data_IF_724307991581
#
_entry.id   IF_724307991581
#
_cell.length_a   1.000
_cell.length_b   1.000
_cell.length_c   1.000
_cell.angle_alpha   90.00
_cell.angle_beta   90.00
_cell.angle_gamma   90.00
#
_symmetry.space_group_name_H-M   'P 1'
#
loop_
_entity.id
_entity.type
_entity.pdbx_description
1 polymer ?
#
# COMPACT_ATOMS: atom_id res chain seq x y z
N UNK A 1 -9.57 31.78 -6.34
CA UNK A 1 -7.43 31.53 -6.29
C UNK A 1 -7.34 30.42 -6.30
N UNK A 2 -6.84 29.90 -7.09
CA UNK A 2 -6.23 28.41 -6.54
C UNK A 2 -4.52 29.10 -5.83
N UNK A 3 -5.05 28.11 -4.35
CA UNK A 3 -3.14 28.19 -4.05
C UNK A 3 -2.24 27.44 -4.28
N UNK A 4 -1.22 27.31 -3.97
CA UNK A 4 0.11 26.32 -3.88
C UNK A 4 -0.39 25.30 -2.97
N UNK A 5 0.08 24.09 -3.04
CA UNK A 5 -0.01 23.20 -1.95
C UNK A 5 0.59 23.71 -0.88
N UNK A 6 0.61 23.51 0.20
CA UNK A 6 1.41 23.69 1.49
C UNK A 6 1.34 22.34 2.72
N UNK A 7 2.12 22.41 3.16
CA UNK A 7 1.91 21.63 4.71
C UNK A 7 1.91 21.81 5.82
N UNK A 8 1.00 21.15 6.35
CA UNK A 8 0.32 22.32 7.20
C UNK A 8 -0.66 22.82 7.77
N UNK A 9 -1.35 22.61 6.19
CA UNK A 9 -2.19 23.43 5.46
C UNK A 9 -3.90 22.57 6.09
N UNK A 10 -5.02 23.35 6.37
CA UNK A 10 -6.29 22.51 6.29
C UNK A 10 -6.56 22.65 5.50
N UNK A 11 -7.18 21.51 4.10
CA UNK A 11 -8.02 21.55 3.13
C UNK A 11 -9.93 20.69 3.12
N UNK A 12 -10.24 21.72 2.96
CA UNK A 12 -11.80 21.40 3.03
C UNK A 12 -11.89 20.76 1.34
N UNK A 13 -12.95 19.61 1.61
CA UNK A 13 -13.30 19.02 0.38
C UNK A 13 -13.92 19.89 -0.43
N UNK A 14 -13.19 19.26 -2.07
CA UNK A 14 -13.24 20.09 -3.30
C UNK A 14 -12.19 21.88 -3.19
N UNK A 15 -11.74 21.85 -2.46
CA UNK A 15 -10.56 22.76 -2.13
C UNK A 15 -9.29 22.58 -3.60
N UNK A 16 -9.01 23.39 -4.04
CA UNK A 16 -8.32 23.65 -5.33
C UNK A 16 -6.81 23.83 -4.83
N UNK A 17 -5.76 22.89 -5.21
CA UNK A 17 -4.34 23.28 -5.19
C UNK A 17 -3.61 23.04 -6.16
N UNK A 18 -2.77 24.12 -6.52
CA UNK A 18 -1.40 23.59 -7.45
C UNK A 18 -0.30 23.38 -6.81
N UNK A 19 0.22 21.84 -7.51
CA UNK A 19 1.65 21.01 -6.88
C UNK A 19 1.73 20.34 -7.77
N UNK A 20 3.30 20.57 -8.10
CA UNK A 20 4.39 19.90 -9.13
C UNK A 20 3.46 20.66 -10.53
N UNK A 21 3.66 21.62 -10.45
CA UNK A 21 2.75 22.34 -11.77
C UNK A 21 1.63 21.78 -12.17
N UNK A 22 0.59 21.12 -11.53
CA UNK A 22 -0.11 20.32 -11.86
C UNK A 22 -1.64 20.55 -10.71
N UNK A 23 -2.55 20.69 -10.84
CA UNK A 23 -4.01 20.97 -10.40
C UNK A 23 -4.06 19.76 -9.47
N UNK A 24 -4.99 20.08 -8.25
CA UNK A 24 -5.14 18.86 -7.80
C UNK A 24 -6.51 19.79 -6.79
N UNK A 25 -7.72 18.24 -7.00
CA UNK A 25 -8.99 18.94 -6.18
C UNK A 25 -8.93 17.85 -4.72
N UNK A 26 -8.99 18.31 -3.58
CA UNK A 26 -9.26 17.80 -2.58
C UNK A 26 -10.48 16.66 -2.82
N UNK A 27 -10.56 15.85 -2.26
CA UNK A 27 -11.40 14.62 -1.81
C UNK A 27 -12.10 13.93 -1.02
N UNK A 28 -11.24 14.29 0.04
CA UNK A 28 -11.33 14.56 1.39
C UNK A 28 -10.97 15.37 2.34
N UNK A 29 -11.79 16.06 3.11
CA UNK A 29 -11.26 17.29 3.89
C UNK A 29 -10.06 16.57 4.86
N UNK A 30 -8.43 17.46 4.96
CA UNK A 30 -7.50 16.81 5.81
C UNK A 30 -6.50 17.89 6.46
N UNK A 31 -5.86 17.72 7.04
CA UNK A 31 -4.35 18.90 7.38
C UNK A 31 -3.39 18.05 6.20
N UNK A 32 -2.51 18.73 5.53
CA UNK A 32 -1.79 18.62 4.71
C UNK A 32 -0.63 18.07 5.64
N UNK A 33 0.47 16.76 5.15
CA UNK A 33 1.37 16.69 6.05
C UNK A 33 2.78 16.54 4.72
N UNK A 34 3.86 16.86 5.05
CA UNK A 34 5.06 16.98 4.04
C UNK A 34 5.14 15.73 3.00
N UNK A 35 4.68 14.49 3.78
CA UNK A 35 5.01 13.58 3.62
C UNK A 35 3.63 12.64 2.92
N UNK A 36 2.78 13.29 2.43
CA UNK A 36 1.02 13.25 2.32
C UNK A 36 0.90 14.31 0.86
N UNK A 37 1.94 14.90 -0.05
CA UNK A 37 1.51 15.37 -0.86
C UNK A 37 0.69 14.61 -2.07
N UNK A 38 0.25 15.70 -2.91
CA UNK A 38 -0.90 15.32 -3.46
C UNK A 38 -1.13 14.56 -4.86
N UNK A 39 0.04 14.13 -5.20
CA UNK A 39 0.08 13.33 -6.20
C UNK A 39 0.34 12.03 -5.08
N UNK A 40 0.85 11.66 -4.28
CA UNK A 40 1.27 10.52 -3.96
C UNK A 40 -0.15 9.90 -2.70
N UNK A 41 -1.39 10.51 -2.67
CA UNK A 41 -2.43 10.39 -1.94
C UNK A 41 -3.45 10.50 -2.18
N UNK A 42 -4.00 10.02 -3.55
CA UNK A 42 -4.99 9.85 -4.59
C UNK A 42 -5.92 9.71 -3.67
N UNK A 43 -6.46 9.09 -2.83
CA UNK A 43 -7.49 9.28 -1.62
C UNK A 43 -7.69 10.60 -1.08
N UNK A 44 -7.24 11.04 -1.22
CA UNK A 44 -6.99 12.34 -0.25
C UNK A 44 -6.98 13.81 -1.73
N UNK A 45 -6.82 13.39 -2.71
CA UNK A 45 -6.24 14.17 -3.69
C UNK A 45 -7.16 14.03 -4.85
N UNK A 46 -7.77 14.13 -5.94
CA UNK A 46 -7.80 14.18 -7.49
C UNK A 46 -7.13 15.38 -8.70
N UNK A 47 -6.40 14.19 -9.38
CA UNK A 47 -5.89 15.04 -10.54
C UNK A 47 -6.90 16.23 -11.38
N UNK A 48 -6.92 17.45 -11.12
CA UNK A 48 -7.66 18.11 -12.45
C UNK A 48 -6.60 18.19 -13.70
N UNK A 49 -7.48 17.55 -14.52
CA UNK A 49 -6.98 17.61 -16.15
C UNK A 49 -7.19 19.06 -16.49
N UNK A 50 -6.24 19.77 -17.51
CA UNK A 50 -5.94 21.19 -17.93
C UNK A 50 -7.32 21.12 -19.10
N UNK A 51 -8.54 20.98 -18.81
CA UNK A 51 -9.63 21.52 -19.56
C UNK A 51 -10.96 21.58 -18.96
N UNK A 52 -10.69 21.73 -17.72
CA UNK A 52 -12.45 21.84 -16.96
C UNK A 52 -12.61 23.39 -16.95
N UNK A 53 -13.44 23.74 -18.00
CA UNK A 53 -13.32 25.44 -17.72
C UNK A 53 -14.73 26.00 -16.52
N UNK A 54 -14.33 26.30 -15.74
CA UNK A 54 -14.85 27.03 -15.26
C UNK A 54 -14.25 27.90 -14.10
N UNK A 55 -14.59 28.98 -13.78
CA UNK A 55 -13.48 30.43 -12.62
C UNK A 55 -12.15 30.88 -13.46
N UNK A 56 -12.60 32.16 -13.84
CA UNK A 56 -12.04 33.19 -13.80
C UNK A 56 -11.55 33.46 -12.72
N UNK A 57 -10.07 33.78 -12.66
CA UNK A 57 -9.80 34.29 -11.17
C UNK A 57 -8.34 34.44 -10.80
N UNK A 58 -7.90 35.54 -11.47
CA UNK A 58 -6.52 36.49 -11.14
C UNK A 58 -5.39 35.56 -9.94
N UNK A 59 -3.98 35.39 -10.67
CA UNK A 59 -3.25 34.67 -10.10
C UNK A 59 -2.54 35.36 -9.17
N UNK A 60 -2.00 34.95 -7.91
CA UNK A 60 -1.02 36.17 -6.99
C UNK A 60 0.35 35.70 -7.48
N UNK A 61 1.56 36.65 -7.31
CA UNK A 61 2.34 36.15 -7.28
C UNK A 61 3.45 35.51 -6.53
N UNK A 62 3.95 33.90 -6.65
CA UNK A 62 4.94 33.57 -6.41
C UNK A 62 6.16 34.02 -5.19
N UNK A 63 5.88 33.28 -4.04
CA UNK A 63 6.79 33.75 -3.31
C UNK A 63 8.21 33.38 -3.03
N UNK A 64 9.32 34.18 -2.62
CA UNK A 64 10.80 34.37 -3.13
C UNK A 64 11.35 33.33 -3.02
N UNK A 65 10.76 32.60 -2.05
CA UNK A 65 11.72 31.29 -1.38
C UNK A 65 11.30 30.16 -1.84
N UNK A 66 10.31 30.07 -2.42
CA UNK A 66 9.38 28.93 -3.09
C UNK A 66 10.92 27.87 -4.33
N UNK A 67 11.58 27.28 -3.99
CA UNK A 67 12.98 26.05 -4.74
C UNK A 67 12.10 25.07 -4.79
N UNK A 68 11.44 23.96 -5.46
CA UNK A 68 11.04 22.54 -5.99
C UNK A 68 12.32 22.32 -6.01
N UNK A 69 12.48 21.06 -5.07
CA UNK A 69 13.71 19.84 -5.48
C UNK A 69 13.47 19.68 -7.16
N UNK A 70 14.72 19.90 -7.51
CA UNK A 70 15.05 19.52 -8.92
C UNK A 70 15.25 17.94 -9.11
N UNK A 71 14.18 16.90 -9.70
CA UNK A 71 14.53 15.66 -10.15
C UNK A 71 13.94 15.74 -11.43
N UNK A 72 14.93 15.63 -12.66
CA UNK A 72 14.63 15.67 -13.68
C UNK A 72 13.84 14.20 -14.01
N UNK A 73 12.60 14.38 -14.51
CA UNK A 73 12.46 13.21 -15.37
C UNK A 73 12.00 13.12 -16.21
N UNK A 74 12.22 12.17 -17.44
CA UNK A 74 12.06 12.02 -18.26
C UNK A 74 10.61 11.76 -18.81
N UNK A 75 9.95 12.44 -20.09
CA UNK A 75 8.87 12.17 -20.24
C UNK A 75 7.49 10.33 -20.37
N UNK A 76 6.84 10.21 -19.94
CA UNK A 76 6.83 9.26 -20.37
C UNK A 76 7.03 8.41 -21.48
N UNK A 77 7.45 7.21 -21.80
CA UNK A 77 7.50 6.86 -23.02
C UNK A 77 6.06 6.35 -23.88
N UNK A 78 6.02 6.82 -25.24
CA UNK A 78 4.56 6.75 -25.62
C UNK A 78 4.01 5.30 -25.75
N UNK A 79 2.51 5.24 -25.29
CA UNK A 79 2.26 3.92 -25.17
C UNK A 79 2.22 3.07 -26.28
N UNK A 80 2.96 1.93 -26.08
CA UNK A 80 2.47 0.40 -26.76
C UNK A 80 1.52 -0.16 -25.49
N UNK A 81 0.29 -0.22 -26.86
CA UNK A 81 -0.79 -1.24 -25.97
C UNK A 81 -1.00 -2.59 -26.57
N UNK A 82 -0.76 -3.23 -26.14
CA UNK A 82 -0.72 -5.16 -26.58
C UNK A 82 -2.29 -4.86 -26.48
N UNK A 83 -2.50 -5.63 -27.97
CA UNK A 83 -3.82 -6.16 -28.15
C UNK A 83 -4.21 -7.19 -27.48
N UNK A 84 -5.81 -8.02 -26.93
CA UNK A 84 -5.91 -8.88 -26.42
C UNK A 84 -7.07 -9.52 -27.62
N UNK A 85 -6.95 -10.90 -27.65
CA UNK A 85 -7.73 -11.15 -28.42
C UNK A 85 -9.13 -12.14 -28.22
N UNK A 86 -10.30 -12.17 -28.53
CA UNK A 86 -11.11 -12.61 -27.47
C UNK A 86 -11.49 -13.98 -27.13
N UNK A 87 -10.39 -14.43 -28.17
CA UNK A 87 -10.21 -16.31 -27.41
C UNK A 87 -8.98 -16.61 -26.73
N UNK A 88 -8.51 -15.59 -26.10
CA UNK A 88 -7.24 -15.41 -25.00
C UNK A 88 -8.13 -14.69 -23.77
N UNK A 89 -9.01 -14.01 -23.89
CA UNK A 89 -10.17 -14.32 -22.77
C UNK A 89 -10.80 -15.31 -22.07
N UNK A 90 -11.09 -16.68 -22.51
CA UNK A 90 -11.21 -17.45 -22.30
C UNK A 90 -10.25 -18.15 -21.51
N UNK A 91 -9.09 -18.21 -21.49
CA UNK A 91 -7.96 -18.99 -21.15
C UNK A 91 -7.61 -18.88 -19.73
N UNK A 92 -6.86 -19.58 -18.91
CA UNK A 92 -6.26 -19.67 -17.80
C UNK A 92 -5.22 -19.02 -17.54
N UNK A 93 -4.72 -17.82 -16.97
CA UNK A 93 -3.84 -17.42 -16.51
C UNK A 93 -2.26 -18.43 -16.85
N UNK A 94 -2.49 -19.78 -16.36
CA UNK A 94 -1.82 -20.98 -16.24
C UNK A 94 -1.93 -21.54 -17.49
N UNK A 95 -2.49 -21.43 -18.14
CA UNK A 95 -2.50 -22.10 -19.32
C UNK A 95 -2.14 -21.02 -20.93
N UNK A 96 -1.31 -20.06 -20.33
CA UNK A 96 -0.87 -19.21 -21.37
C UNK A 96 0.58 -19.47 -21.44
N UNK A 97 0.94 -19.16 -22.56
CA UNK A 97 2.30 -19.43 -22.88
C UNK A 97 3.27 -18.66 -22.12
N UNK A 98 4.55 -18.81 -21.85
CA UNK A 98 5.46 -17.98 -21.16
C UNK A 98 6.15 -16.54 -21.70
N UNK A 99 6.31 -16.65 -23.42
CA UNK A 99 6.71 -15.78 -24.55
C UNK A 99 5.33 -14.89 -23.86
N UNK A 100 4.01 -15.52 -24.41
CA UNK A 100 3.13 -14.32 -24.30
C UNK A 100 2.72 -13.73 -23.47
N UNK A 101 3.19 -14.46 -21.71
CA UNK A 101 2.99 -13.71 -20.47
C UNK A 101 3.86 -12.67 -20.41
N UNK A 102 5.70 -12.86 -20.93
CA UNK A 102 6.37 -12.21 -21.10
C UNK A 102 5.73 -10.33 -21.85
N UNK A 103 5.02 -10.49 -22.88
CA UNK A 103 5.00 -9.91 -24.17
C UNK A 103 3.67 -9.07 -23.84
N UNK A 104 2.71 -9.38 -22.77
CA UNK A 104 1.55 -8.84 -21.84
C UNK A 104 2.56 -8.15 -20.59
N UNK A 105 3.44 -8.34 -19.73
CA UNK A 105 4.18 -8.11 -18.99
C UNK A 105 4.97 -6.71 -19.07
N UNK A 106 4.93 -6.60 -20.60
CA UNK A 106 6.21 -5.20 -21.61
C UNK A 106 5.54 -4.36 -22.29
N UNK A 107 4.18 -4.70 -22.90
CA UNK A 107 3.71 -3.74 -23.87
C UNK A 107 2.39 -3.34 -22.97
N UNK A 108 2.08 -2.78 -22.06
CA UNK A 108 1.02 -2.01 -21.98
C UNK A 108 0.08 -2.28 -20.63
N UNK A 109 0.34 -1.95 -19.41
CA UNK A 109 -0.67 -0.69 -18.34
C UNK A 109 -1.94 -1.93 -17.83
N UNK A 110 -2.04 -3.74 -18.20
CA UNK A 110 -3.32 -3.59 -17.67
C UNK A 110 -3.04 -4.91 -16.82
N UNK A 111 -1.83 -5.76 -17.24
CA UNK A 111 -1.28 -7.08 -16.89
C UNK A 111 -1.09 -6.91 -15.22
N UNK A 112 -0.16 -5.84 -14.73
CA UNK A 112 -0.04 -6.09 -13.19
C UNK A 112 -1.36 -6.14 -12.16
N UNK A 113 -2.23 -5.86 -12.76
CA UNK A 113 -3.26 -5.03 -11.49
C UNK A 113 -4.66 -6.36 -11.48
N UNK A 114 -4.38 -7.36 -12.38
CA UNK A 114 -5.12 -8.57 -12.61
C UNK A 114 -4.96 -9.83 -11.74
N UNK A 115 -3.48 -10.14 -12.21
CA UNK A 115 -2.73 -11.91 -12.89
C UNK A 115 -1.64 -12.05 -11.38
N UNK A 116 -0.61 -10.09 -10.85
CA UNK A 116 0.38 -10.54 -10.19
C UNK A 116 0.35 -10.98 -8.73
N UNK A 117 -0.21 -10.38 -7.76
CA UNK A 117 -0.09 -10.29 -6.55
C UNK A 117 -0.24 -11.72 -6.39
N UNK A 118 -1.45 -12.44 -6.91
CA UNK A 118 -1.33 -13.96 -6.48
C UNK A 118 -2.23 -15.00 -7.02
N UNK A 119 -2.02 -14.59 -8.50
CA UNK A 119 -2.62 -15.63 -9.90
C UNK A 119 -4.48 -15.57 -9.19
N UNK A 120 -5.31 -14.86 -9.59
CA UNK A 120 -6.70 -14.62 -9.48
C UNK A 120 -6.93 -14.22 -7.85
N UNK A 121 -7.44 -12.80 -8.05
CA UNK A 121 -8.64 -12.57 -7.15
C UNK A 121 -9.65 -13.90 -7.15
N UNK A 122 -9.42 -15.01 -6.29
CA UNK A 122 -9.73 -15.72 -6.08
C UNK A 122 -11.55 -15.74 -6.69
N UNK A 123 -11.70 -16.23 -7.87
CA UNK A 123 -13.41 -15.85 -8.61
C UNK A 123 -14.33 -14.54 -7.72
N UNK A 124 -13.56 -13.04 -8.24
CA UNK A 124 -14.97 -12.69 -8.02
C UNK A 124 -16.18 -12.69 -7.50
N UNK A 125 -15.91 -12.28 -6.11
CA UNK A 125 -17.61 -12.21 -5.46
C UNK A 125 -18.22 -11.16 -5.85
N UNK A 126 -19.14 -12.03 -6.66
CA UNK A 126 -20.73 -11.50 -7.12
C UNK A 126 -20.80 -9.73 -7.01
N UNK A 127 -20.12 -8.85 -7.01
CA UNK A 127 -20.34 -7.21 -6.74
C UNK A 127 -19.82 -6.84 -8.31
N UNK A 128 -20.81 -6.52 -9.23
CA UNK A 128 -20.97 -5.73 -10.40
C UNK A 128 -19.99 -4.74 -9.98
N UNK A 129 -18.55 -4.44 -10.00
CA UNK A 129 -18.01 -3.08 -10.04
C UNK A 129 -17.86 -2.66 -11.72
N UNK A 130 -17.64 -1.75 -11.77
CA UNK A 130 -17.93 -0.98 -13.13
C UNK A 130 -16.14 -1.05 -13.14
N UNK A 131 -16.45 -0.78 -14.81
CA UNK A 131 -15.23 -1.22 -15.73
C UNK A 131 -14.51 -0.01 -15.58
N UNK A 132 -14.35 1.48 -14.68
CA UNK A 132 -13.62 2.54 -13.89
C UNK A 132 -12.95 1.90 -12.72
N UNK A 133 -14.05 1.49 -11.76
CA UNK A 133 -13.67 0.97 -10.46
C UNK A 133 -12.49 -0.50 -10.90
N UNK A 134 -12.53 -1.25 -11.83
CA UNK A 134 -11.41 -1.85 -12.22
C UNK A 134 -10.08 -1.56 -12.57
N UNK A 135 -10.42 -0.35 -13.69
CA UNK A 135 -9.03 0.45 -14.14
C UNK A 135 -8.39 1.21 -12.78
N UNK A 136 -9.38 1.65 -12.08
CA UNK A 136 -8.82 2.48 -11.01
C UNK A 136 -7.88 1.70 -9.77
N UNK A 137 -8.49 0.57 -9.81
CA UNK A 137 -7.39 -0.79 -8.63
C UNK A 137 -6.17 -1.10 -9.59
N UNK A 138 -6.45 -1.39 -10.69
CA UNK A 138 -5.29 -1.89 -11.55
C UNK A 138 -4.17 -0.98 -11.72
N UNK A 139 -4.20 0.51 -11.79
CA UNK A 139 -3.85 1.99 -11.48
C UNK A 139 -2.95 1.80 -10.63
N UNK A 140 -4.21 1.82 -9.23
CA UNK A 140 -3.55 1.99 -8.14
C UNK A 140 -2.07 0.84 -7.54
N UNK A 141 -2.17 -0.43 -8.37
CA UNK A 141 -1.65 -1.36 -8.01
C UNK A 141 -0.07 -1.14 -8.53
N UNK A 142 -0.47 -0.61 -10.02
CA UNK A 142 1.25 -0.22 -10.60
C UNK A 142 1.69 0.74 -10.03
N UNK A 143 0.86 1.97 -9.85
CA UNK A 143 1.76 2.98 -8.30
C UNK A 143 2.44 2.62 -7.64
N UNK A 144 1.80 1.86 -6.62
CA UNK A 144 2.17 1.41 -5.52
C UNK A 144 3.51 0.42 -5.74
N UNK A 145 3.62 -0.43 -6.97
CA UNK A 145 4.51 -1.24 -7.08
C UNK A 145 5.86 -0.55 -7.80
N UNK A 146 6.01 0.41 -8.65
CA UNK A 146 6.82 1.70 -8.56
C UNK A 146 7.19 2.17 -7.72
N UNK A 147 6.65 2.96 -6.82
CA UNK A 147 6.84 3.67 -5.40
C UNK A 147 7.49 2.52 -4.73
N UNK A 148 7.21 1.16 -4.48
CA UNK A 148 7.82 -0.05 -3.64
C UNK A 148 9.13 -0.18 -4.36
N UNK A 149 9.14 -0.34 -5.20
CA UNK A 149 10.79 -0.65 -6.16
C UNK A 149 11.95 0.67 -5.91
N UNK A 150 10.78 1.98 -5.76
CA UNK A 150 11.80 3.25 -6.10
C UNK A 150 12.12 2.97 -4.24
N UNK A 151 11.49 2.84 -3.50
CA UNK A 151 11.79 2.28 -1.68
C UNK A 151 12.73 1.57 -2.26
N UNK A 152 12.75 0.01 -2.50
CA UNK A 152 14.10 -0.77 -2.29
C UNK A 152 15.19 -0.21 -2.68
N UNK A 153 15.02 0.45 -3.84
CA UNK A 153 16.31 0.57 -4.94
C UNK A 153 17.36 1.90 -3.07
N UNK A 154 16.08 3.01 -2.77
CA UNK A 154 16.84 4.00 -2.31
C UNK A 154 17.59 2.86 -0.82
N UNK A 155 16.77 2.35 -0.44
CA UNK A 155 17.28 1.23 0.52
C UNK A 155 18.49 0.57 0.06
N UNK A 156 18.76 -0.13 -0.99
CA UNK A 156 19.85 -0.89 -1.28
C UNK A 156 20.87 0.36 -1.39
N UNK A 157 20.81 1.52 -1.18
CA UNK A 157 22.01 2.62 -1.63
C UNK A 157 22.31 3.52 -0.59
N UNK A 158 21.35 3.51 0.64
CA UNK A 158 21.51 4.46 1.78
C UNK A 158 21.09 3.23 2.76
N UNK A 159 20.66 2.25 2.78
CA UNK A 159 20.78 0.96 3.87
C UNK A 159 18.82 1.92 4.85
N UNK A 160 19.32 1.54 6.30
CA UNK A 160 17.71 2.33 6.48
C UNK A 160 17.94 3.54 7.06
N UNK A 161 16.97 3.95 6.34
CA UNK A 161 17.35 5.70 6.87
C UNK A 161 16.22 5.88 8.29
N UNK A 162 15.75 5.02 8.55
CA UNK A 162 14.12 5.23 9.08
C UNK A 162 14.42 4.16 10.31
N UNK A 163 13.81 4.13 11.61
CA UNK A 163 13.40 2.40 12.13
C UNK A 163 12.82 1.62 11.76
N UNK A 164 11.85 1.84 11.00
CA UNK A 164 10.89 0.95 10.28
C UNK A 164 10.93 1.34 8.66
N UNK A 165 10.74 0.55 7.57
CA UNK A 165 11.33 1.25 6.25
C UNK A 165 10.01 -0.27 5.79
N UNK A 166 9.26 -0.04 4.42
CA UNK A 166 8.29 -1.24 3.63
C UNK A 166 9.08 -1.05 2.77
N UNK A 167 9.89 -2.49 2.26
CA UNK A 167 10.67 -2.63 1.15
C UNK A 167 9.89 -3.69 0.06
N UNK A 168 10.04 -3.32 -1.05
CA UNK A 168 9.72 -4.25 -1.87
C UNK A 168 10.44 -5.56 -2.29
N UNK A 169 9.68 -6.47 -1.82
CA UNK A 169 9.70 -8.35 -2.17
C UNK A 169 9.21 -8.96 -3.15
N UNK A 170 10.06 -10.17 -3.70
CA UNK A 170 9.30 -10.78 -4.58
C UNK A 170 9.98 -12.42 -4.06
N UNK A 171 8.85 -13.02 -4.41
CA UNK A 171 8.71 -14.38 -3.97
C UNK A 171 9.46 -14.21 -2.55
N UNK A 172 9.88 -15.63 -2.29
CA UNK A 172 10.55 -15.99 -0.90
C UNK A 172 11.97 -15.79 -0.55
N UNK A 173 12.22 -14.80 -1.21
CA UNK A 173 13.68 -14.14 -0.96
C UNK A 173 13.72 -12.89 0.20
N UNK A 174 13.37 -13.67 1.58
CA UNK A 174 13.20 -12.49 2.75
C UNK A 174 14.68 -11.91 2.86
N UNK A 175 14.71 -10.63 2.75
CA UNK A 175 15.86 -9.68 3.32
C UNK A 175 16.23 -9.77 4.49
N UNK A 176 17.54 -9.06 4.55
CA UNK A 176 18.49 -9.18 5.79
C UNK A 176 18.15 -8.07 6.58
N UNK A 177 17.45 -8.03 7.29
CA UNK A 177 16.97 -7.21 8.39
C UNK A 177 15.43 -6.87 8.84
N UNK A 178 14.82 -7.77 7.83
CA UNK A 178 13.27 -7.57 7.92
C UNK A 178 12.75 -8.15 9.55
N UNK A 179 11.83 -7.58 10.13
CA UNK A 179 11.63 -7.89 11.29
C UNK A 179 10.67 -9.18 11.83
N UNK A 180 11.13 -9.94 12.34
CA UNK A 180 10.60 -11.07 13.12
C UNK A 180 9.82 -10.92 13.97
N UNK A 181 8.29 -11.76 13.94
CA UNK A 181 7.48 -11.44 14.57
C UNK A 181 7.71 -12.66 16.18
N UNK A 182 7.97 -13.59 15.10
CA UNK A 182 8.21 -15.06 16.25
C UNK A 182 8.81 -16.61 15.32
N UNK A 183 8.62 -17.48 15.58
CA UNK A 183 8.60 -18.75 15.11
C UNK A 183 7.59 -19.67 15.53
N UNK A 184 6.99 -20.47 14.20
CA UNK A 184 6.18 -21.11 14.20
C UNK A 184 6.88 -22.63 13.46
N UNK A 185 6.72 -23.86 14.70
CA UNK A 185 7.53 -24.75 14.46
C UNK A 185 9.37 -24.29 14.05
N UNK A 186 9.81 -24.55 13.13
CA UNK A 186 11.09 -24.49 12.68
C UNK A 186 10.71 -23.10 11.26
N UNK A 187 9.87 -22.54 10.95
CA UNK A 187 10.03 -21.47 10.22
C UNK A 187 9.77 -20.20 10.87
N UNK A 188 10.06 -18.98 10.33
CA UNK A 188 10.41 -17.39 10.55
C UNK A 188 9.29 -16.67 10.44
N UNK A 189 7.95 -16.14 10.62
CA UNK A 189 7.46 -15.31 10.42
C UNK A 189 7.83 -13.34 10.36
N UNK A 190 7.49 -13.01 8.95
CA UNK A 190 7.81 -11.67 9.13
C UNK A 190 6.70 -10.86 8.87
N UNK A 191 6.88 -9.31 9.32
CA UNK A 191 5.59 -8.97 8.57
C UNK A 191 5.67 -8.36 7.37
N UNK A 192 4.97 -8.42 6.83
CA UNK A 192 4.42 -7.83 5.22
C UNK A 192 3.39 -7.10 5.19
N UNK A 193 3.00 -6.11 3.90
CA UNK A 193 1.82 -5.55 3.73
C UNK A 193 2.09 -5.58 1.99
N UNK A 194 0.76 -5.44 1.37
CA UNK A 194 -0.06 -5.26 -0.06
C UNK A 194 -0.92 -4.75 0.07
N UNK A 195 -1.19 -4.45 -1.74
CA UNK A 195 -2.58 -3.96 -1.50
C UNK A 195 -3.72 -4.55 -1.88
N UNK A 196 -4.45 -4.18 -1.27
CA UNK A 196 -5.89 -4.96 -1.38
C UNK A 196 -7.19 -4.15 -1.89
N UNK A 197 -8.09 -4.46 -2.01
CA UNK A 197 -9.42 -3.81 -2.43
C UNK A 197 -9.69 -2.56 -1.32
N UNK A 198 -9.42 -1.31 -2.53
CA UNK A 198 -9.53 0.12 -1.77
C UNK A 198 -8.19 0.12 -0.79
N UNK A 199 -7.38 -0.62 0.00
CA UNK A 199 -6.55 -0.14 0.68
C UNK A 199 -5.19 -0.82 0.67
N UNK A 200 -4.12 -0.77 1.85
CA UNK A 200 -2.85 -1.44 1.89
C UNK A 200 -3.36 -1.95 2.95
N UNK A 201 -3.19 -3.53 3.39
CA UNK A 201 -2.97 -4.33 4.23
C UNK A 201 -2.03 -5.21 4.95
N UNK A 202 -1.99 -5.46 6.06
CA UNK A 202 -0.78 -6.04 6.80
C UNK A 202 -1.10 -7.76 6.81
N UNK A 203 0.29 -8.26 6.50
CA UNK A 203 -0.40 -9.86 7.06
C UNK A 203 1.20 -10.44 7.29
N UNK A 204 1.30 -11.38 7.09
CA UNK A 204 2.48 -12.44 7.24
C UNK A 204 3.60 -13.07 6.19
N UNK A 205 4.83 -12.85 5.84
CA UNK A 205 5.74 -13.54 4.72
C UNK A 205 6.55 -14.26 5.70
N UNK A 206 7.32 -15.48 4.97
CA UNK A 206 8.38 -16.43 5.09
C UNK A 206 8.13 -17.06 3.58
N UNK A 207 10.17 -17.44 3.83
CA UNK A 207 10.45 -18.15 2.56
C UNK A 207 9.24 -19.56 2.76
N UNK A 208 8.93 -20.43 3.62
CA UNK A 208 8.13 -21.66 3.20
C UNK A 208 6.87 -21.28 2.71
N UNK A 209 6.47 -19.82 2.47
CA UNK A 209 4.69 -20.08 2.08
C UNK A 209 5.29 -19.97 0.72
N UNK A 210 4.47 -20.62 -0.36
CA UNK A 210 4.43 -21.01 -1.49
C UNK A 210 4.62 -19.90 -2.43
N UNK A 211 4.18 -18.93 -1.89
CA UNK A 211 4.60 -17.34 -2.58
C UNK A 211 4.88 -16.36 -2.02
N UNK A 212 5.68 -16.35 -0.93
CA UNK A 212 6.31 -15.84 -0.09
C UNK A 212 5.42 -14.55 0.82
N UNK A 213 4.27 -14.35 0.37
CA UNK A 213 3.48 -13.72 1.70
C UNK A 213 2.31 -14.06 1.84
N UNK A 214 1.44 -13.67 2.70
CA UNK A 214 -0.11 -14.15 3.30
C UNK A 214 -0.49 -13.10 3.73
N UNK A 215 -1.48 -12.33 2.89
CA UNK A 215 -2.50 -10.92 3.58
C UNK A 215 -4.33 -11.77 4.18
N UNK A 216 -4.34 -11.56 5.41
CA UNK A 216 -6.21 -11.84 5.70
C UNK A 216 -7.14 -10.36 5.14
N UNK A 217 -7.72 -11.12 4.28
CA UNK A 217 -8.70 -10.07 4.04
C UNK A 217 -10.17 -10.84 3.22
N UNK A 218 -11.32 -10.01 3.87
CA UNK A 218 -12.84 -10.61 3.66
C UNK A 218 -12.38 -11.78 4.44
N UNK A 219 -12.26 -11.93 5.30
CA UNK A 219 -12.21 -13.47 6.43
C UNK A 219 -11.66 -14.25 5.46
N UNK A 220 -10.83 -14.41 4.60
CA UNK A 220 -9.78 -15.46 3.67
C UNK A 220 -8.27 -14.68 3.35
N UNK A 221 -7.64 -15.69 3.07
CA UNK A 221 -6.44 -15.63 3.15
C UNK A 221 -6.05 -15.36 1.31
N UNK A 222 -5.25 -14.54 1.53
CA UNK A 222 -4.39 -14.28 0.12
C UNK A 222 -2.94 -14.31 -0.39
N UNK A 223 -2.82 -15.68 -0.64
CA UNK A 223 -0.93 -16.08 -0.83
C UNK A 223 -0.88 -15.13 -2.27
N UNK A 224 0.69 -13.77 -1.66
CA UNK A 224 0.93 -12.97 -2.79
C UNK A 224 2.07 -13.19 -2.86
N UNK A 225 2.89 -13.27 -4.35
CA UNK A 225 4.59 -13.31 -4.90
C UNK A 225 4.83 -11.79 -4.41
N UNK A 226 4.22 -10.55 -4.44
CA UNK A 226 5.00 -9.27 -4.60
C UNK A 226 4.29 -8.81 -3.51
N UNK A 227 4.92 -7.82 -2.80
CA UNK A 227 4.55 -7.55 -1.63
C UNK A 227 5.76 -6.67 -1.29
N UNK A 228 5.45 -5.36 0.02
CA UNK A 228 6.29 -5.06 1.03
C UNK A 228 6.73 -5.85 2.22
N UNK A 229 7.86 -6.22 2.57
CA UNK A 229 8.38 -6.57 3.84
C UNK A 229 8.78 -5.81 4.51
N UNK A 230 8.69 -5.78 6.11
CA UNK A 230 9.22 -4.51 7.07
C UNK A 230 10.08 -4.74 7.38
N UNK A 231 11.10 -3.68 6.86
CA UNK A 231 12.74 -4.17 7.61
C UNK A 231 12.88 -3.37 8.48
N UNK A 232 13.79 -3.13 9.26
CA UNK A 232 14.11 -2.18 10.39
C UNK A 232 14.69 -2.57 11.61
N UNK A 233 14.86 -1.90 12.44
CA UNK A 233 15.82 -1.51 13.81
C UNK A 233 15.37 -1.94 14.99
N UNK A 234 15.02 -3.32 15.77
CA UNK A 234 14.29 -2.94 16.50
C UNK A 234 15.01 -1.96 18.07
N UNK A 235 15.85 -1.46 18.11
CA UNK A 235 15.85 -0.28 18.77
C UNK A 235 15.13 1.11 19.20
N UNK A 236 14.28 1.36 17.49
CA UNK A 236 13.66 2.43 17.30
C UNK A 236 12.60 2.06 17.55
N UNK A 237 12.65 0.91 17.85
CA UNK A 237 10.83 0.07 17.46
C UNK A 237 10.62 -0.56 19.39
N UNK A 238 9.23 -0.73 19.05
CA UNK A 238 8.83 -1.48 20.58
C UNK A 238 7.45 -1.64 20.22
N UNK A 239 6.92 -3.48 21.07
CA UNK A 239 5.81 -4.02 20.89
C UNK A 239 5.18 -3.63 21.73
N UNK A 240 3.72 -3.18 22.66
CA UNK A 240 2.77 -2.64 23.60
C UNK A 240 1.81 -3.67 23.69
N UNK A 241 1.45 -3.92 24.48
CA UNK A 241 0.38 -5.12 24.65
C UNK A 241 -0.99 -4.39 24.78
N UNK A 242 -2.31 -5.08 24.00
CA UNK A 242 -3.22 -4.52 24.18
C UNK A 242 -4.55 -5.40 24.10
N UNK A 243 -5.50 -5.08 24.13
CA UNK A 243 -6.74 -6.24 24.11
C UNK A 243 -7.95 -5.77 24.08
N UNK A 244 -8.59 -6.30 23.35
CA UNK A 244 -10.26 -6.10 22.99
C UNK A 244 -9.78 -5.20 21.50
N UNK A 245 -11.08 -3.71 21.62
CA UNK A 245 -11.17 -3.35 20.14
C UNK A 245 -10.12 -1.87 20.43
N UNK A 246 -9.23 -2.11 19.52
CA UNK A 246 -8.06 -0.57 19.52
C UNK A 246 -8.47 -0.10 19.11
N UNK A 247 -7.55 1.17 20.27
CA UNK A 247 -8.02 2.56 20.20
C UNK A 247 -6.53 3.17 20.35
N UNK A 248 -6.31 4.02 19.79
CA UNK A 248 -4.96 4.98 19.69
C UNK A 248 -4.37 5.66 21.03
N UNK A 249 -6.04 6.04 22.19
CA UNK A 249 -5.16 6.09 23.31
C UNK A 249 -4.69 5.38 23.97
N UNK A 250 -5.27 4.68 24.09
CA UNK A 250 -4.36 3.14 25.14
C UNK A 250 -3.40 2.88 24.97
N UNK A 251 -2.40 2.88 23.78
CA UNK A 251 -0.88 3.00 23.37
C UNK A 251 -0.09 4.41 24.79
N UNK A 252 -0.83 5.56 25.40
CA UNK A 252 -0.26 6.04 26.21
C UNK A 252 0.62 7.17 25.60
N UNK A 253 0.08 7.13 24.38
CA UNK A 253 0.78 8.54 23.78
C UNK A 253 1.79 8.20 22.86
N UNK A 254 2.42 6.72 22.65
CA UNK A 254 3.73 5.98 21.91
C UNK A 254 2.66 6.36 20.39
N UNK A 255 3.45 6.26 19.20
CA UNK A 255 3.36 6.27 17.73
C UNK A 255 3.04 5.19 17.31
N UNK A 256 2.13 4.57 17.16
CA UNK A 256 2.02 3.29 16.28
C UNK A 256 2.91 3.22 14.68
N UNK A 257 3.41 2.10 14.35
CA UNK A 257 3.65 1.82 13.15
C UNK A 257 2.68 2.01 12.60
N UNK A 258 2.20 2.82 11.04
CA UNK A 258 1.30 2.52 10.25
C UNK A 258 1.75 1.65 9.20
N UNK A 259 1.05 0.69 9.35
CA UNK A 259 1.07 -0.18 7.73
C UNK A 259 0.35 -0.38 6.64
N UNK A 260 -0.68 0.39 6.67
CA UNK A 260 -1.24 0.83 5.40
C UNK A 260 -2.88 1.47 5.98
N UNK A 261 -4.07 1.52 5.00
CA UNK A 261 -5.19 2.01 5.26
C UNK A 261 -6.39 1.45 4.67
N UNK A 262 -7.14 0.65 5.03
CA UNK A 262 -8.53 0.11 4.48
C UNK A 262 -9.41 1.18 3.47
N UNK A 263 -10.55 0.14 2.64
CA UNK A 263 -10.68 0.82 1.57
C UNK A 263 -11.43 1.73 1.68
N UNK A 264 -11.84 2.64 3.07
CA UNK A 264 -12.38 3.83 3.96
C UNK A 264 -11.33 4.65 4.14
N UNK A 265 -10.42 4.54 4.11
CA UNK A 265 -8.99 5.58 4.39
C UNK A 265 -8.95 5.48 5.82
N UNK A 266 -9.17 4.31 6.69
CA UNK A 266 -9.01 4.09 7.80
C UNK A 266 -7.71 4.02 8.34
N UNK A 267 -6.62 4.27 9.33
CA UNK A 267 -5.56 3.75 9.19
C UNK A 267 -5.22 2.39 10.25
N UNK A 268 -5.13 1.68 9.19
CA UNK A 268 -3.94 0.12 10.05
C UNK A 268 -3.01 0.16 10.09
N UNK A 269 -2.37 -0.76 11.31
CA UNK A 269 -1.16 -0.27 12.18
C UNK A 269 -0.62 -2.14 12.62
N UNK A 270 0.81 -1.72 12.50
CA UNK A 270 1.45 -3.34 12.24
C UNK A 270 1.34 -3.91 14.24
N UNK A 271 0.51 -5.40 13.69
CA UNK A 271 0.44 -5.60 14.97
C UNK A 271 0.74 -7.75 15.19
N UNK A 272 0.92 -7.89 16.39
CA UNK A 272 0.74 -9.28 16.13
C UNK A 272 0.44 -9.44 17.33
N UNK A 273 0.02 -11.27 17.19
CA UNK A 273 -0.93 -11.68 18.25
C UNK A 273 -0.40 -13.52 18.57
N UNK A 274 -0.70 -13.70 19.77
CA UNK A 274 -0.29 -15.02 19.99
C UNK A 274 -1.71 -16.06 19.79
N UNK A 275 -1.18 -16.90 18.43
CA UNK A 275 -2.39 -18.10 18.02
C UNK A 275 -1.59 -19.41 17.76
N UNK A 276 -2.32 -20.36 18.67
CA UNK A 276 -1.78 -22.08 18.07
C UNK A 276 -0.18 -21.96 18.26
N UNK A 277 0.12 -21.39 19.17
CA UNK A 277 1.76 -21.48 19.65
C UNK A 277 2.75 -20.76 19.00
N UNK A 278 2.32 -19.86 18.05
CA UNK A 278 3.40 -18.95 17.60
C UNK A 278 2.71 -17.17 17.62
N UNK A 279 3.52 -16.86 17.80
CA UNK A 279 3.25 -15.28 17.46
C UNK A 279 2.88 -14.76 15.94
N UNK A 280 1.64 -14.19 15.61
CA UNK A 280 1.62 -13.92 14.12
C UNK A 280 1.46 -12.84 13.42
N UNK A 281 1.59 -12.27 12.91
CA UNK A 281 2.00 -10.70 12.73
C UNK A 281 0.28 -10.35 11.60
N UNK A 282 0.23 -9.25 11.76
CA UNK A 282 -1.37 -8.90 11.41
C UNK A 282 -2.13 -7.48 11.96
N UNK A 283 -2.86 -6.78 11.51
CA UNK A 283 -3.63 -5.31 11.48
C UNK A 283 -4.44 -5.36 12.70
N UNK A 284 -4.37 -4.30 13.15
CA UNK A 284 -4.99 -3.58 14.40
C UNK A 284 -5.99 -2.19 13.43
N UNK A 285 -6.41 -1.70 14.42
CA UNK A 285 -7.27 -0.35 13.38
C UNK A 285 -8.41 -0.40 14.18
N UNK A 286 -9.11 1.18 14.46
CA UNK A 286 -10.07 1.95 15.48
C UNK A 286 -11.69 1.26 14.78
N UNK A 287 -11.79 0.29 13.99
CA UNK A 287 -12.70 -0.08 12.86
C UNK A 287 -12.84 -1.49 13.02
N UNK A 288 -11.71 -2.15 13.49
CA UNK A 288 -11.84 -3.72 13.65
C UNK A 288 -11.54 -3.95 15.30
N UNK A 289 -12.63 -5.46 15.15
CA UNK A 289 -12.23 -6.25 16.34
C UNK A 289 -11.48 -7.21 16.71
N UNK A 290 -10.21 -6.65 17.91
CA UNK A 290 -9.30 -7.36 17.30
C UNK A 290 -8.23 -7.15 16.80
N UNK A 291 -7.21 -8.04 16.87
CA UNK A 291 -6.07 -8.19 15.41
C UNK A 291 -6.38 -9.50 14.88
N UNK A 292 -6.24 -8.40 13.44
CA UNK A 292 -7.04 -9.71 12.48
C UNK A 292 -5.60 -10.60 12.23
N UNK A 293 -5.08 -11.40 11.94
CA UNK A 293 -4.26 -12.40 11.96
C UNK A 293 -4.60 -13.21 10.23
N UNK A 294 -3.80 -13.52 9.39
CA UNK A 294 -3.83 -14.58 8.77
C UNK A 294 -3.88 -15.61 9.09
N UNK A 295 -4.52 -16.80 9.23
CA UNK A 295 -4.07 -18.55 9.37
C UNK A 295 -5.17 -19.26 8.84
N UNK A 296 -4.25 -20.28 8.71
CA UNK A 296 -5.25 -21.29 7.74
C UNK A 296 -6.55 -21.12 7.07
N UNK A 297 -6.04 -20.31 6.22
CA UNK A 297 -7.60 -19.97 4.89
C UNK A 297 -7.92 -19.35 5.63
N UNK A 298 -8.21 -19.05 6.52
CA UNK A 298 -8.70 -17.71 7.07
C UNK A 298 -7.90 -16.47 7.52
N UNK A 299 -9.20 -15.58 7.85
CA UNK A 299 -8.70 -14.24 8.70
C UNK A 299 -9.19 -14.46 10.21
N UNK A 300 -8.34 -14.30 11.05
CA UNK A 300 -8.74 -14.37 12.75
C UNK A 300 -8.57 -13.44 13.35
N UNK A 301 -9.69 -13.57 14.09
CA UNK A 301 -9.43 -12.22 15.15
C UNK A 301 -9.03 -13.06 16.48
N UNK A 302 -8.41 -12.37 17.34
CA UNK A 302 -7.56 -12.29 18.52
C UNK A 302 -7.76 -11.20 19.20
N UNK A 303 -8.40 -11.49 20.47
CA UNK A 303 -8.70 -10.56 21.40
C UNK A 303 -7.13 -9.98 22.12
N UNK A 304 -6.37 -10.73 22.55
CA UNK A 304 -4.57 -10.40 23.21
C UNK A 304 -4.23 -10.28 21.94
N UNK A 305 -2.89 -8.76 22.09
CA UNK A 305 -2.20 -8.58 20.94
C UNK A 305 -1.07 -7.65 20.89
N UNK A 306 -0.03 -7.74 20.26
CA UNK A 306 0.48 -6.24 20.45
C UNK A 306 0.90 -5.48 19.22
N UNK A 307 1.29 -4.20 19.22
CA UNK A 307 0.99 -2.91 18.32
C UNK A 307 2.20 -2.76 18.23
N UNK A 308 3.22 -2.80 17.24
CA UNK A 308 4.58 -2.15 16.79
C UNK A 308 4.20 -0.83 16.90
N UNK A 309 4.99 0.22 17.93
CA UNK A 309 5.28 1.23 18.06
C UNK A 309 6.73 1.67 17.84
N UNK A 310 7.29 3.43 17.45
CA UNK A 310 8.45 3.94 17.41
C UNK A 310 8.50 4.08 19.14
N UNK A 311 10.26 3.99 19.26
CA UNK A 311 10.31 3.72 20.95
C UNK A 311 10.52 5.25 20.98
N UNK A 312 10.52 5.46 22.12
CA UNK A 312 10.78 7.11 22.02
C UNK A 312 12.25 7.11 23.05
#
# INVERSE_FOLDING_TARGET
MTAYWEPGTRYNQGDVVIYNGRRYKTIQAHASQSDWTPDVTPALWGVLQDGDHGYEGHSQPRPANYTPPSQHYPAPPAEQSVQIHKEEEKKHWYDIDDARKKQLEVGGGLALGLGLLGAGFTAYKHHEKSEEEKKAQVWSVQNWVREAQARRNEWKQCGLTAPAMWIYNEGKDIPNGAITTGQEHDWTLYICRAPMEGGIHIGKASDVFPKGAVIGYDNEEVHLAQYEILVGDMRGLRWLSSSGNFNLQTLGGARPVEGGRDGNGSPLYVARAPHKGAVHPGKVGERINGCLIPYNGKEKEVDQYEVLCYAQ
#
